data_IF_033961235269
#
_entry.id   IF_033961235269
#
_cell.length_a   1.000
_cell.length_b   1.000
_cell.length_c   1.000
_cell.angle_alpha   90.00
_cell.angle_beta   90.00
_cell.angle_gamma   90.00
#
_symmetry.space_group_name_H-M   'P 1'
#
loop_
_entity.id
_entity.type
_entity.pdbx_description
1 polymer ?
#
# COMPACT_ATOMS: atom_id res chain seq x y z
N UNK A 1 -11.74 -4.15 -38.35
CA UNK A 1 -11.88 -6.03 -38.20
C UNK A 1 -10.65 -6.46 -39.32
N UNK A 2 -9.09 -5.58 -39.22
CA UNK A 2 -8.35 -6.53 -39.96
C UNK A 2 -6.86 -6.64 -38.99
N UNK A 3 -6.86 -7.32 -38.24
CA UNK A 3 -5.63 -7.88 -37.62
C UNK A 3 -5.47 -9.32 -36.88
N UNK A 4 -6.40 -10.47 -37.38
CA UNK A 4 -6.19 -11.45 -36.68
C UNK A 4 -5.38 -12.44 -37.83
N UNK A 5 -4.91 -12.29 -38.56
CA UNK A 5 -3.92 -13.18 -39.06
C UNK A 5 -2.53 -13.30 -39.14
N UNK A 6 -2.07 -12.82 -38.57
CA UNK A 6 -0.34 -12.44 -38.49
C UNK A 6 0.08 -12.98 -37.13
N UNK A 7 -0.58 -12.91 -35.94
CA UNK A 7 -0.36 -13.29 -34.72
C UNK A 7 -0.70 -15.01 -34.07
N UNK A 8 -0.98 -15.75 -35.37
CA UNK A 8 -0.87 -17.30 -35.33
C UNK A 8 0.33 -17.87 -36.25
N UNK A 9 1.51 -16.53 -36.68
CA UNK A 9 2.76 -17.35 -36.81
C UNK A 9 3.76 -17.14 -36.47
N UNK A 10 3.66 -16.35 -35.19
CA UNK A 10 5.00 -15.83 -34.51
C UNK A 10 4.47 -16.82 -33.22
N UNK A 11 3.52 -17.58 -32.44
CA UNK A 11 3.60 -18.24 -31.30
C UNK A 11 4.08 -19.21 -31.46
N UNK A 12 4.79 -19.90 -32.99
CA UNK A 12 4.55 -21.51 -32.95
C UNK A 12 6.40 -21.23 -33.56
N UNK A 13 7.39 -20.17 -32.71
CA UNK A 13 8.56 -20.34 -32.95
C UNK A 13 9.62 -21.24 -31.96
N UNK A 14 10.22 -21.80 -31.79
CA UNK A 14 10.61 -22.39 -30.55
C UNK A 14 11.37 -21.63 -29.69
N UNK A 15 12.00 -20.40 -30.34
CA UNK A 15 13.14 -19.48 -29.89
C UNK A 15 12.37 -17.88 -29.80
N UNK A 16 11.06 -17.49 -29.49
CA UNK A 16 10.81 -16.29 -29.27
C UNK A 16 10.58 -15.84 -27.85
N UNK A 17 11.48 -14.98 -27.47
CA UNK A 17 11.52 -14.47 -25.93
C UNK A 17 10.12 -13.64 -26.00
N UNK A 18 9.31 -14.07 -25.42
CA UNK A 18 8.11 -12.89 -25.80
C UNK A 18 8.23 -12.07 -24.03
N UNK A 19 8.30 -11.21 -24.21
CA UNK A 19 8.29 -10.33 -22.59
C UNK A 19 6.59 -10.19 -23.21
N UNK A 20 5.61 -10.86 -21.90
CA UNK A 20 4.67 -10.75 -21.87
C UNK A 20 4.42 -8.95 -21.16
N UNK A 21 4.52 -8.03 -21.82
CA UNK A 21 4.08 -7.00 -21.07
C UNK A 21 2.27 -6.70 -21.04
N UNK A 22 1.58 -8.15 -20.80
CA UNK A 22 0.09 -7.55 -20.49
C UNK A 22 0.68 -7.94 -18.99
N UNK A 23 0.21 -7.24 -18.02
CA UNK A 23 0.22 -7.61 -16.99
C UNK A 23 -1.01 -8.01 -16.43
N UNK A 24 -1.18 -9.69 -16.04
CA UNK A 24 -2.32 -10.03 -15.58
C UNK A 24 -2.32 -9.66 -13.99
N UNK A 25 -3.17 -9.03 -13.91
CA UNK A 25 -3.63 -8.70 -12.75
C UNK A 25 -3.47 -9.83 -11.83
N UNK A 26 -2.74 -9.91 -10.89
CA UNK A 26 -2.62 -11.05 -9.95
C UNK A 26 -3.87 -10.61 -8.77
N UNK A 27 -4.16 -11.43 -8.53
CA UNK A 27 -5.09 -11.57 -7.07
C UNK A 27 -4.54 -11.84 -6.24
N UNK A 28 -4.26 -11.07 -4.69
CA UNK A 28 -3.46 -11.27 -4.01
C UNK A 28 -4.26 -11.62 -2.90
N UNK A 29 -5.54 -11.18 -2.72
CA UNK A 29 -6.29 -12.08 -1.22
C UNK A 29 -6.34 -10.95 -0.04
N UNK A 30 -6.11 -9.71 -0.44
CA UNK A 30 -5.81 -8.65 0.30
C UNK A 30 -7.07 -7.57 0.57
N UNK A 31 -8.01 -8.11 -0.01
CA UNK A 31 -9.67 -7.50 0.34
C UNK A 31 -9.78 -7.64 1.82
N UNK A 32 -10.76 -6.61 1.87
CA UNK A 32 -10.53 -6.61 3.73
C UNK A 32 -9.74 -6.84 4.75
N UNK A 33 -8.88 -6.92 4.35
CA UNK A 33 -7.57 -7.15 5.43
C UNK A 33 -7.37 -5.62 5.90
N UNK A 34 -6.40 -5.85 7.13
CA UNK A 34 -5.94 -4.38 7.80
C UNK A 34 -4.58 -4.25 7.87
N UNK A 35 -4.23 -2.97 7.46
CA UNK A 35 -2.36 -2.62 7.64
C UNK A 35 -2.12 -1.98 7.87
N UNK A 36 -1.05 -1.47 8.80
CA UNK A 36 -0.60 -0.51 9.36
C UNK A 36 0.69 -0.30 8.79
N UNK A 37 1.29 0.82 8.22
CA UNK A 37 2.16 1.16 7.69
C UNK A 37 3.51 2.04 8.33
N UNK A 38 3.61 1.89 8.70
CA UNK A 38 4.95 3.01 10.11
C UNK A 38 5.50 3.85 8.98
N UNK A 39 6.21 5.03 9.83
CA UNK A 39 6.42 6.52 8.59
C UNK A 39 6.08 6.37 7.32
N UNK A 40 4.56 6.69 7.05
CA UNK A 40 4.18 6.51 6.24
C UNK A 40 3.18 7.46 5.51
N UNK A 41 4.16 9.08 6.28
CA UNK A 41 3.73 10.25 5.44
C UNK A 41 4.30 10.65 4.46
N UNK A 42 5.11 9.94 3.55
CA UNK A 42 5.94 10.75 2.67
C UNK A 42 6.20 8.78 1.88
N UNK A 43 7.12 9.17 0.62
CA UNK A 43 8.20 8.25 -0.03
C UNK A 43 7.11 6.81 -0.10
N UNK A 44 8.36 5.75 0.04
CA UNK A 44 7.93 4.31 0.46
C UNK A 44 6.73 4.19 0.67
N UNK A 45 6.75 4.08 1.79
CA UNK A 45 5.89 4.38 2.95
C UNK A 45 4.49 4.78 2.26
N UNK A 46 4.30 6.16 2.25
CA UNK A 46 3.19 6.53 1.30
C UNK A 46 2.59 5.47 -0.08
N UNK A 47 4.04 5.49 -0.49
CA UNK A 47 3.64 4.28 -2.03
C UNK A 47 2.89 3.25 -1.74
N UNK A 48 3.24 1.99 -1.06
CA UNK A 48 2.75 0.87 -0.53
C UNK A 48 1.90 1.07 0.60
N UNK A 49 1.27 2.17 1.20
CA UNK A 49 -0.35 2.46 1.69
C UNK A 49 -1.06 2.99 0.79
N UNK A 50 -0.64 3.22 -0.11
CA UNK A 50 -1.25 3.34 -1.57
C UNK A 50 -2.08 1.94 -2.40
N UNK A 51 -1.11 1.44 -2.51
CA UNK A 51 -0.88 0.14 -3.33
C UNK A 51 -1.81 -0.85 -2.63
N UNK A 52 -1.84 -0.82 -1.40
CA UNK A 52 -2.34 -1.78 -0.37
C UNK A 52 -3.80 -1.32 -0.20
N UNK A 53 -4.33 -0.31 -0.40
CA UNK A 53 -5.44 0.12 -0.14
C UNK A 53 -6.47 0.14 -1.65
N UNK A 54 -4.91 0.40 -2.61
CA UNK A 54 -5.84 -0.16 -4.15
C UNK A 54 -6.22 -1.60 -3.96
N UNK A 55 -5.31 -2.37 -3.87
CA UNK A 55 -5.70 -3.87 -3.87
C UNK A 55 -6.79 -4.21 -2.41
N UNK A 56 -7.59 -3.24 -2.06
CA UNK A 56 -8.79 -3.44 -1.22
C UNK A 56 -8.61 -3.91 0.37
N UNK A 57 -7.31 -3.13 1.02
CA UNK A 57 -6.83 -3.29 2.54
C UNK A 57 -7.60 -1.89 3.12
N UNK A 58 -8.13 -2.09 4.26
CA UNK A 58 -8.17 -0.73 5.22
C UNK A 58 -6.39 -0.52 5.84
N UNK A 59 -6.43 0.55 5.93
CA UNK A 59 -5.25 1.01 6.20
C UNK A 59 -5.09 1.91 7.04
N UNK A 60 -3.79 1.94 8.22
CA UNK A 60 -3.31 2.78 8.53
C UNK A 60 -2.33 3.01 9.04
N UNK A 61 -2.06 4.83 8.36
CA UNK A 61 -0.52 5.18 8.51
C UNK A 61 -0.43 5.82 9.56
N UNK A 62 1.45 5.86 10.16
CA UNK A 62 1.49 6.63 11.12
C UNK A 62 2.94 7.20 10.67
N UNK A 63 3.39 8.90 11.52
CA UNK A 63 4.56 9.37 11.31
C UNK A 63 4.25 9.82 12.59
N UNK A 64 6.21 11.11 12.91
CA UNK A 64 5.56 12.19 13.25
C UNK A 64 5.02 13.37 13.13
N UNK A 65 5.17 13.59 12.03
CA UNK A 65 4.46 14.78 11.97
C UNK A 65 3.31 15.08 11.27
N UNK A 66 2.66 15.50 12.31
CA UNK A 66 1.02 15.30 12.15
C UNK A 66 0.07 16.03 10.71
N UNK A 67 0.73 16.78 10.46
CA UNK A 67 0.11 17.56 8.95
C UNK A 67 0.36 17.04 7.78
N UNK A 68 1.95 16.32 8.01
CA UNK A 68 2.31 15.83 6.46
C UNK A 68 1.63 14.25 6.46
N UNK A 69 1.05 13.50 7.91
CA UNK A 69 0.42 13.14 7.89
C UNK A 69 -1.22 12.45 7.48
N UNK A 70 -1.60 14.09 7.88
CA UNK A 70 -2.99 14.08 7.31
C UNK A 70 -3.40 14.39 5.83
N UNK A 71 -2.22 15.24 5.42
CA UNK A 71 -2.14 15.59 3.98
C UNK A 71 -2.14 13.86 3.31
N UNK A 72 -1.42 13.10 3.51
CA UNK A 72 -0.99 11.77 2.99
C UNK A 72 -2.39 10.99 3.01
N UNK A 73 -2.81 10.89 4.28
CA UNK A 73 -4.06 10.16 4.29
C UNK A 73 -4.94 10.63 3.02
N UNK A 74 -4.89 11.78 2.96
CA UNK A 74 -6.11 12.76 2.60
C UNK A 74 -5.94 12.10 0.64
N UNK A 75 -4.14 12.26 0.50
CA UNK A 75 -3.83 12.03 -0.58
C UNK A 75 -4.22 10.24 -1.19
N UNK A 76 -4.05 9.59 -0.44
CA UNK A 76 -4.16 8.16 -0.86
C UNK A 76 -5.90 7.77 -0.91
N UNK A 77 -6.37 8.57 0.23
CA UNK A 77 -7.86 8.10 0.19
C UNK A 77 -8.52 8.41 -1.20
N UNK A 78 -8.53 9.71 -1.61
CA UNK A 78 -8.45 10.47 -2.55
C UNK A 78 -8.39 9.42 -3.84
N UNK A 79 -7.64 8.60 -3.95
CA UNK A 79 -6.88 7.99 -5.06
C UNK A 79 -7.76 6.70 -5.15
N UNK A 80 -8.41 6.02 -3.70
CA UNK A 80 -9.51 4.88 -3.53
C UNK A 80 -10.54 4.95 -3.03
N UNK A 81 -11.40 5.99 -3.94
CA UNK A 81 -12.65 6.04 -3.34
C UNK A 81 -13.35 4.40 -2.74
N UNK A 82 -14.16 4.42 -1.60
CA UNK A 82 -15.01 3.77 -0.77
C UNK A 82 -14.09 3.04 0.10
N UNK A 83 -12.28 3.04 -0.38
CA UNK A 83 -11.40 2.47 0.81
C UNK A 83 -11.68 3.06 1.96
N UNK A 84 -10.96 2.90 3.48
CA UNK A 84 -11.08 3.64 4.58
C UNK A 84 -9.19 3.83 4.99
N UNK A 85 -8.76 5.23 4.96
CA UNK A 85 -7.61 5.10 6.14
C UNK A 85 -7.82 5.80 7.25
N UNK A 86 -6.81 5.47 7.96
CA UNK A 86 -7.08 6.06 8.92
C UNK A 86 -5.31 6.46 9.44
N UNK A 87 -5.44 7.60 10.10
CA UNK A 87 -3.92 8.48 9.91
C UNK A 87 -3.46 8.70 12.18
N UNK A 88 -2.17 7.92 12.37
CA UNK A 88 -2.13 7.57 13.56
C UNK A 88 -1.01 8.44 13.94
N UNK A 89 -0.52 9.60 14.43
CA UNK A 89 0.55 10.45 14.92
C UNK A 89 1.07 9.79 15.88
N UNK A 90 2.36 9.11 15.95
CA UNK A 90 3.27 8.20 16.65
C UNK A 90 4.72 7.95 16.09
N UNK A 91 5.72 8.52 17.46
CA UNK A 91 7.00 7.83 17.47
C UNK A 91 7.30 6.65 17.70
N UNK A 92 7.58 5.87 16.63
CA UNK A 92 7.94 4.34 16.66
C UNK A 92 9.35 3.87 17.73
N UNK A 93 10.00 5.02 18.33
CA UNK A 93 10.68 5.05 19.57
C UNK A 93 9.86 4.85 20.77
N UNK A 94 8.77 5.35 20.65
CA UNK A 94 8.00 5.15 22.27
C UNK A 94 6.84 4.68 22.18
N UNK A 95 7.12 3.38 22.88
CA UNK A 95 6.10 1.94 23.59
C UNK A 95 5.08 2.65 23.40
N UNK A 96 4.58 3.37 24.22
CA UNK A 96 3.04 4.05 24.22
C UNK A 96 2.23 4.61 22.98
N UNK A 97 3.12 5.15 22.09
CA UNK A 97 2.91 5.16 21.19
C UNK A 97 2.67 4.23 19.63
N UNK A 98 3.36 3.21 20.03
CA UNK A 98 3.23 2.08 19.53
C UNK A 98 1.59 1.12 19.95
N UNK A 99 1.83 1.04 21.24
CA UNK A 99 0.31 0.60 21.63
C UNK A 99 -0.80 1.47 21.27
N UNK A 100 -0.88 2.53 21.38
CA UNK A 100 -1.80 3.72 21.01
C UNK A 100 -2.40 3.21 19.75
N UNK A 101 -1.32 2.78 18.20
CA UNK A 101 -1.31 2.84 17.02
C UNK A 101 -2.23 1.37 16.62
N UNK A 102 -1.66 0.82 17.64
CA UNK A 102 -1.94 -1.00 17.52
C UNK A 102 -3.88 -0.78 18.06
N UNK A 103 -3.85 -0.27 19.29
CA UNK A 103 -5.43 -0.26 19.97
C UNK A 103 -5.90 0.70 18.91
N UNK A 104 -6.51 1.94 18.48
CA UNK A 104 -6.88 2.68 17.30
C UNK A 104 -7.05 1.95 16.21
N UNK A 105 -6.26 1.64 15.67
CA UNK A 105 -6.46 0.54 14.16
C UNK A 105 -7.37 -0.73 14.60
N UNK A 106 -7.24 -1.30 15.92
CA UNK A 106 -7.95 -2.37 15.85
C UNK A 106 -9.62 -2.11 16.55
N UNK A 107 -9.60 -1.13 17.00
CA UNK A 107 -10.69 -0.36 17.58
C UNK A 107 -11.30 0.41 16.19
N UNK A 108 -10.54 0.59 15.01
CA UNK A 108 -11.84 1.32 13.75
C UNK A 108 -11.56 0.10 12.97
N UNK A 109 -11.04 -1.10 13.09
CA UNK A 109 -11.08 -1.97 11.75
C UNK A 109 -11.31 -3.24 12.15
N UNK A 110 -11.13 -3.29 13.42
CA UNK A 110 -11.53 -4.95 14.10
C UNK A 110 -9.74 -5.66 14.20
N UNK A 111 -9.23 -5.71 13.22
CA UNK A 111 -7.69 -6.27 13.22
C UNK A 111 -6.70 -5.37 12.73
N UNK A 112 -5.63 -6.30 13.17
CA UNK A 112 -4.32 -5.75 12.11
C UNK A 112 -4.05 -7.67 11.52
N UNK A 113 -3.79 -7.13 10.31
CA UNK A 113 -3.38 -8.89 9.48
C UNK A 113 -2.10 -8.31 9.13
N UNK A 114 -1.90 -7.06 8.86
CA UNK A 114 -0.83 -6.83 7.98
C UNK A 114 0.24 -5.53 8.61
N UNK A 115 1.68 -5.70 8.84
CA UNK A 115 2.37 -4.51 9.58
C UNK A 115 3.32 -4.61 8.62
N UNK A 116 3.51 -3.13 7.75
CA UNK A 116 4.78 -3.05 7.18
C UNK A 116 5.90 -1.87 7.93
N UNK A 117 6.61 -2.63 8.35
CA UNK A 117 7.77 -1.71 9.42
C UNK A 117 8.59 -0.93 8.40
N UNK A 118 8.17 0.49 8.39
CA UNK A 118 8.97 1.31 7.08
C UNK A 118 9.52 2.15 8.08
N UNK A 119 8.92 2.96 9.44
CA UNK A 119 10.21 3.84 9.30
C UNK A 119 11.62 3.62 9.64
N UNK A 120 11.86 4.45 9.40
CA UNK A 120 13.38 4.83 9.22
C UNK A 120 14.15 6.24 9.51
N UNK A 121 15.27 6.39 9.67
CA UNK A 121 15.59 7.47 9.88
C UNK A 121 16.75 7.59 9.10
N UNK A 122 17.20 8.44 8.44
CA UNK A 122 18.52 8.73 7.44
C UNK A 122 19.44 10.17 8.14
N UNK A 123 20.39 9.76 8.99
CA UNK A 123 20.91 11.12 9.46
C UNK A 123 22.55 10.98 8.55
N UNK A 124 22.77 12.25 7.59
CA UNK A 124 23.65 12.44 7.34
C UNK A 124 24.86 13.42 8.29
N UNK A 125 25.84 12.54 8.13
CA UNK A 125 26.96 13.49 8.89
C UNK A 125 27.94 14.30 8.02
#
# INVERSE_FOLDING_TARGET
MIACGLLGRILNSPNSFVIHAERNPMELGLEGKTAIVTGASMGLGLATAGELMREGCNVTICARGEETLRRARDQIQARTPGAQALAVRADMSVSGDIERLVRETAERFGTVDILVNNAGVTRYL
#
